data_IF_665909291427
#
_entry.id   IF_665909291427
#
_cell.length_a   1.000
_cell.length_b   1.000
_cell.length_c   1.000
_cell.angle_alpha   90.00
_cell.angle_beta   90.00
_cell.angle_gamma   90.00
#
_symmetry.space_group_name_H-M   'P 1'
#
loop_
_entity.id
_entity.type
_entity.pdbx_description
1 polymer ?
#
# COMPACT_ATOMS: atom_id res chain seq x y z
N UNK A 1 -1.26 -33.05 2.99
CA UNK A 1 -1.62 -32.17 2.03
C UNK A 1 -1.01 -31.00 1.84
N UNK A 2 -1.09 -30.88 0.64
CA UNK A 2 -0.62 -29.68 -0.30
C UNK A 2 -1.13 -28.40 0.49
N UNK A 3 -0.71 -26.95 1.23
CA UNK A 3 -0.68 -25.85 1.33
C UNK A 3 -0.37 -25.23 0.22
N UNK A 4 -1.35 -24.34 -0.26
CA UNK A 4 -1.64 -23.05 -1.20
C UNK A 4 -0.23 -22.60 -0.90
N UNK A 5 0.60 -22.43 -2.87
CA UNK A 5 1.67 -21.43 -1.97
C UNK A 5 1.31 -20.29 -1.91
N UNK A 6 -0.02 -19.42 -2.21
CA UNK A 6 0.11 -18.10 -1.65
C UNK A 6 -0.27 -17.91 -0.54
N UNK A 7 -0.60 -18.85 0.55
CA UNK A 7 -1.14 -18.93 1.51
C UNK A 7 0.49 -19.20 1.85
N UNK A 8 1.40 -20.38 2.24
CA UNK A 8 2.22 -20.47 2.80
C UNK A 8 3.38 -18.59 2.19
N UNK A 9 3.64 -18.11 1.23
CA UNK A 9 4.04 -16.99 1.31
C UNK A 9 3.74 -15.80 2.17
N UNK A 10 2.61 -15.96 2.25
CA UNK A 10 1.77 -14.97 3.51
C UNK A 10 2.09 -15.23 4.78
N UNK A 11 2.49 -16.72 5.07
CA UNK A 11 2.59 -17.39 6.89
C UNK A 11 4.54 -16.76 6.56
N UNK A 12 4.88 -16.97 5.25
CA UNK A 12 6.84 -16.00 5.40
C UNK A 12 6.50 -14.30 5.57
N UNK A 13 6.05 -13.88 4.82
CA UNK A 13 6.05 -12.56 5.18
C UNK A 13 5.42 -12.20 6.70
N UNK A 14 4.04 -12.86 6.95
CA UNK A 14 4.17 -12.39 8.27
C UNK A 14 4.83 -12.81 9.22
N UNK A 15 6.00 -13.46 9.03
CA UNK A 15 6.75 -14.01 10.30
C UNK A 15 8.14 -12.81 10.12
N UNK A 16 8.06 -11.81 8.73
CA UNK A 16 9.39 -11.03 8.66
C UNK A 16 8.92 -9.85 9.24
N UNK A 17 7.85 -9.56 9.41
CA UNK A 17 6.67 -8.40 9.61
C UNK A 17 7.72 -7.93 11.20
N UNK A 18 8.51 -6.66 11.48
CA UNK A 18 8.78 -6.56 12.87
C UNK A 18 7.67 -6.28 13.32
N UNK A 19 7.52 -6.32 14.97
CA UNK A 19 6.33 -6.19 16.10
C UNK A 19 7.25 -4.86 16.91
N UNK A 20 6.68 -3.67 16.94
CA UNK A 20 7.43 -2.83 18.34
C UNK A 20 6.78 -2.36 18.77
N UNK A 21 6.75 -2.82 20.45
CA UNK A 21 5.77 -2.52 21.05
C UNK A 21 5.99 -1.11 21.28
N UNK A 22 4.94 -0.14 21.74
CA UNK A 22 4.76 1.24 22.74
C UNK A 22 5.80 2.10 21.34
N UNK A 23 5.20 1.92 20.01
CA UNK A 23 5.66 2.95 19.40
C UNK A 23 4.17 3.63 17.99
N UNK A 24 4.04 4.45 17.85
CA UNK A 24 4.89 5.84 18.60
C UNK A 24 4.52 6.16 19.67
N UNK A 25 3.56 5.69 20.38
CA UNK A 25 3.17 5.68 21.61
C UNK A 25 3.21 4.48 22.43
N UNK A 26 3.01 5.03 23.99
CA UNK A 26 2.83 3.95 25.01
C UNK A 26 1.59 3.10 24.30
N UNK A 27 1.64 1.79 24.28
CA UNK A 27 0.12 0.88 24.43
C UNK A 27 -0.04 0.62 22.78
N UNK A 28 0.98 1.15 22.23
CA UNK A 28 0.37 1.17 20.39
C UNK A 28 1.56 -0.30 19.66
N UNK A 29 1.22 -1.58 19.59
CA UNK A 29 2.07 -2.52 18.90
C UNK A 29 1.85 -1.83 17.22
N UNK A 30 3.00 -1.82 16.58
CA UNK A 30 3.48 -1.23 15.90
C UNK A 30 3.97 -2.40 14.73
N UNK A 31 3.19 -2.50 13.83
CA UNK A 31 4.00 -3.54 12.71
C UNK A 31 4.40 -3.01 11.33
N UNK A 32 6.11 -3.08 11.41
CA UNK A 32 7.22 -2.85 10.60
C UNK A 32 7.03 -3.50 9.27
N UNK A 33 7.18 -3.16 8.24
CA UNK A 33 7.52 -4.15 6.89
C UNK A 33 8.12 -3.74 6.46
N UNK A 34 8.95 -2.35 6.92
CA UNK A 34 11.07 -2.29 6.49
C UNK A 34 11.59 -3.84 6.26
N UNK A 35 11.75 -4.64 7.08
CA UNK A 35 12.65 -5.78 6.70
C UNK A 35 11.90 -6.67 5.71
N UNK A 36 10.67 -6.46 5.26
CA UNK A 36 9.87 -7.37 4.33
C UNK A 36 10.69 -6.16 3.25
N UNK A 37 10.50 -5.23 2.91
CA UNK A 37 11.20 -4.51 2.26
C UNK A 37 12.94 -4.06 1.80
N UNK A 38 13.17 -4.56 2.59
CA UNK A 38 15.37 -4.70 3.07
C UNK A 38 15.76 -5.85 2.57
N UNK A 39 14.67 -7.15 2.11
CA UNK A 39 14.93 -7.99 1.57
C UNK A 39 14.61 -8.24 0.35
N UNK A 40 15.39 -8.54 -0.83
CA UNK A 40 15.11 -8.56 -1.89
C UNK A 40 13.99 -10.03 -2.34
N UNK A 41 14.66 -11.02 -1.40
CA UNK A 41 13.77 -12.25 -1.40
C UNK A 41 12.20 -12.02 -0.88
N UNK A 42 12.15 -11.81 0.58
CA UNK A 42 10.91 -10.97 0.53
C UNK A 42 9.87 -9.95 -0.06
N UNK A 43 10.36 -9.04 -0.15
CA UNK A 43 10.00 -8.08 -1.56
C UNK A 43 9.34 -8.36 -2.53
N UNK A 44 10.14 -9.16 -3.21
CA UNK A 44 9.68 -10.03 -4.44
C UNK A 44 9.01 -10.92 -4.05
N UNK A 45 8.57 -11.73 -3.40
CA UNK A 45 7.49 -12.25 -2.71
C UNK A 45 6.35 -11.70 -2.58
N UNK A 46 6.20 -10.65 -1.44
CA UNK A 46 5.17 -9.44 -1.63
C UNK A 46 4.54 -9.06 -3.05
N UNK A 47 5.24 -8.73 -3.79
CA UNK A 47 5.22 -7.99 -5.01
C UNK A 47 4.35 -9.01 -5.80
N UNK A 48 5.17 -10.27 -5.79
CA UNK A 48 4.88 -11.89 -6.96
C UNK A 48 3.04 -11.97 -6.63
N UNK A 49 2.80 -12.12 -5.07
CA UNK A 49 1.57 -12.32 -4.58
C UNK A 49 1.02 -11.34 -5.03
N UNK A 50 1.12 -10.37 -5.03
CA UNK A 50 -0.09 -9.36 -4.82
C UNK A 50 -0.36 -9.02 -6.67
N UNK A 51 1.00 -9.42 -7.46
CA UNK A 51 0.47 -9.60 -9.04
C UNK A 51 -0.08 -10.91 -9.15
N UNK A 52 0.17 -12.30 -8.39
CA UNK A 52 -0.60 -12.81 -8.64
C UNK A 52 -2.03 -12.87 -8.23
N UNK A 53 -2.71 -12.48 -7.23
CA UNK A 53 -3.91 -11.88 -6.85
C UNK A 53 -4.88 -11.14 -8.13
N UNK A 54 -3.81 -10.10 -8.28
CA UNK A 54 -4.84 -8.95 -9.08
C UNK A 54 -4.11 -9.24 -10.68
N UNK A 55 -3.99 -9.92 -11.23
CA UNK A 55 -3.59 -9.98 -12.51
C UNK A 55 -4.78 -10.58 -13.36
N UNK A 56 -5.32 -11.35 -13.62
CA UNK A 56 -6.83 -12.02 -13.34
C UNK A 56 -7.92 -10.83 -13.49
N UNK A 57 -7.53 -9.65 -12.92
CA UNK A 57 -8.78 -8.76 -13.02
C UNK A 57 -8.12 -7.63 -13.49
N UNK A 58 -9.33 -7.06 -13.72
CA UNK A 58 -8.82 -5.56 -14.74
C UNK A 58 -8.87 -4.56 -13.64
N UNK A 59 -7.74 -4.05 -13.49
CA UNK A 59 -7.09 -3.36 -12.62
C UNK A 59 -6.71 -1.53 -13.88
N UNK A 60 -7.39 -0.75 -13.91
CA UNK A 60 -6.59 0.34 -14.74
C UNK A 60 -5.22 1.18 -13.91
N UNK A 61 -5.54 1.53 -12.74
CA UNK A 61 -4.64 2.16 -12.27
C UNK A 61 -3.83 1.27 -10.88
N UNK A 62 -3.17 1.81 -10.46
CA UNK A 62 -2.76 1.59 -8.63
C UNK A 62 -2.87 2.55 -8.29
N UNK A 63 -2.67 3.01 -6.77
CA UNK A 63 -3.04 4.05 -6.62
C UNK A 63 -2.42 3.94 -4.61
N UNK A 64 -1.58 4.43 -4.57
CA UNK A 64 -0.52 4.30 -3.22
C UNK A 64 -0.45 5.84 -2.26
N UNK A 65 -0.94 5.06 -0.84
CA UNK A 65 -0.80 6.03 0.32
C UNK A 65 0.69 5.85 0.71
N UNK A 66 0.74 7.93 0.72
CA UNK A 66 2.20 8.16 1.31
C UNK A 66 2.58 7.75 2.88
N UNK A 67 3.75 6.93 2.98
CA UNK A 67 4.81 7.08 2.28
C UNK A 67 4.80 5.55 1.62
N UNK A 68 5.03 4.37 2.94
CA UNK A 68 5.33 2.78 2.08
C UNK A 68 3.80 2.76 1.29
N UNK A 69 3.23 2.76 0.90
CA UNK A 69 2.38 2.38 -0.13
C UNK A 69 2.54 2.63 -1.19
N UNK A 70 3.53 4.21 -1.35
CA UNK A 70 4.44 4.42 -2.87
C UNK A 70 5.22 3.06 -3.33
N UNK A 71 6.07 2.47 -2.22
CA UNK A 71 6.88 1.49 -2.50
C UNK A 71 6.30 0.34 -2.80
N UNK A 72 5.08 -0.20 -2.33
CA UNK A 72 4.88 -1.39 -2.49
C UNK A 72 4.01 -0.95 -3.75
N UNK A 73 2.94 0.12 -3.97
CA UNK A 73 2.14 0.42 -5.06
C UNK A 73 2.68 0.52 -6.20
N UNK A 74 4.10 1.36 -6.34
CA UNK A 74 4.57 1.62 -7.86
C UNK A 74 5.13 0.05 -8.32
N UNK A 75 5.79 -0.85 -7.42
CA UNK A 75 6.41 -2.13 -7.87
C UNK A 75 4.85 -2.61 -8.31
N UNK A 76 4.23 -2.93 -7.66
CA UNK A 76 2.42 -3.39 -8.06
C UNK A 76 2.46 -2.91 -9.54
N UNK A 77 2.08 -1.82 -9.87
CA UNK A 77 1.74 -0.81 -10.78
C UNK A 77 2.78 -1.68 -12.29
N UNK A 78 4.43 -1.52 -12.12
CA UNK A 78 4.82 -1.82 -12.72
C UNK A 78 4.64 -2.83 -13.37
N UNK A 79 4.61 -4.27 -12.52
CA UNK A 79 4.38 -5.34 -13.04
C UNK A 79 2.81 -5.71 -13.50
N UNK A 80 1.94 -4.95 -13.05
CA UNK A 80 0.96 -5.55 -14.22
C UNK A 80 0.79 -3.74 -15.07
N UNK A 81 1.49 -3.29 -15.71
CA UNK A 81 1.82 -2.62 -16.78
C UNK A 81 0.92 -1.38 -16.52
N UNK A 82 0.55 -1.24 -15.22
CA UNK A 82 -0.63 0.25 -14.99
C UNK A 82 0.13 1.23 -14.46
N UNK A 83 -0.30 2.72 -14.63
CA UNK A 83 0.42 3.74 -14.12
C UNK A 83 -0.38 3.77 -12.26
N UNK A 84 0.60 4.71 -11.91
CA UNK A 84 0.89 4.40 -10.03
C UNK A 84 0.57 6.26 -10.28
N UNK A 85 -0.64 6.54 -9.18
CA UNK A 85 -1.25 7.36 -9.04
C UNK A 85 -0.78 7.73 -7.18
N UNK A 86 -0.01 8.98 -7.06
CA UNK A 86 0.60 9.23 -5.35
C UNK A 86 -0.93 9.80 -5.00
N UNK A 87 -1.09 9.56 -3.76
CA UNK A 87 -2.15 9.77 -2.40
C UNK A 87 -1.54 10.37 -1.45
N UNK A 88 -1.11 11.43 -1.82
CA UNK A 88 -0.16 12.70 -0.31
C UNK A 88 -0.78 13.27 0.62
N UNK A 89 -0.48 13.79 1.84
CA UNK A 89 -1.00 14.31 2.73
C UNK A 89 -1.17 15.75 1.86
N UNK A 90 -2.06 16.73 2.43
CA UNK A 90 -2.13 17.67 2.25
C UNK A 90 -1.27 18.79 1.74
N UNK A 91 -0.83 19.67 0.67
CA UNK A 91 -0.21 20.39 0.18
C UNK A 91 1.61 19.62 -0.23
N UNK A 92 1.29 18.48 -0.32
CA UNK A 92 2.30 18.01 -0.98
C UNK A 92 2.47 17.88 -2.39
N UNK A 93 1.77 17.86 -3.04
CA UNK A 93 0.98 17.55 -4.69
C UNK A 93 0.90 18.63 -5.11
N UNK A 94 1.95 19.10 -6.16
CA UNK A 94 2.45 20.60 -6.71
C UNK A 94 1.18 21.21 -7.82
N UNK A 95 0.03 20.27 -8.16
CA UNK A 95 -1.16 20.79 -9.47
C UNK A 95 -2.27 20.97 -8.60
N UNK A 96 -2.93 20.77 -9.07
CA UNK A 96 -4.70 21.17 -8.47
C UNK A 96 -4.73 19.76 -7.76
N UNK A 97 -5.59 19.31 -6.93
CA UNK A 97 -6.26 18.43 -5.89
C UNK A 97 -7.62 18.25 -5.71
N UNK A 98 -7.91 17.00 -5.29
CA UNK A 98 -9.19 16.67 -4.66
C UNK A 98 -8.17 16.46 -3.37
N UNK A 99 -9.42 16.66 -2.36
CA UNK A 99 -8.84 16.49 -1.11
C UNK A 99 -9.90 15.13 -0.48
N UNK A 100 -9.21 14.52 0.14
CA UNK A 100 -10.34 14.19 1.16
C UNK A 100 -10.05 13.90 2.50
N UNK A 101 -10.53 14.65 3.73
CA UNK A 101 -10.33 14.57 4.96
C UNK A 101 -10.87 13.12 5.81
N UNK A 102 -10.10 12.84 7.00
CA UNK A 102 -11.24 11.86 7.75
C UNK A 102 -10.22 11.84 9.38
N UNK A 103 -11.29 11.64 10.04
CA UNK A 103 -11.23 11.70 11.68
C UNK A 103 -10.10 10.85 12.12
N UNK A 104 -8.86 11.31 12.69
CA UNK A 104 -7.65 10.58 13.63
C UNK A 104 -8.68 10.63 15.05
N UNK A 105 -7.81 9.66 15.68
CA UNK A 105 -7.96 9.42 17.75
C UNK A 105 -8.11 10.87 17.91
N UNK A 106 -7.16 11.51 17.44
CA UNK A 106 -6.65 12.90 18.18
C UNK A 106 -6.10 14.08 16.67
N UNK A 107 -7.49 14.72 16.19
CA UNK A 107 -7.66 15.26 15.57
C UNK A 107 -7.72 14.96 13.70
N UNK A 108 -7.48 15.49 12.38
CA UNK A 108 -7.86 15.29 11.57
C UNK A 108 -7.10 15.10 10.68
N UNK A 109 -6.82 14.11 9.30
CA UNK A 109 -6.15 13.92 8.41
C UNK A 109 -6.45 14.83 7.40
N UNK A 110 -5.60 15.02 5.82
CA UNK A 110 -6.00 15.43 5.03
C UNK A 110 -5.43 14.47 4.29
N UNK A 111 -5.94 13.75 3.02
CA UNK A 111 -4.72 13.10 1.67
C UNK A 111 -5.56 13.88 0.46
N UNK A 112 -4.47 14.19 -0.51
CA UNK A 112 -4.92 14.67 -1.44
C UNK A 112 -4.59 13.69 -3.03
N UNK A 113 -5.01 13.68 -3.72
CA UNK A 113 -4.55 13.34 -5.53
C UNK A 113 -4.76 14.65 -6.31
N UNK A 114 -4.17 14.30 -7.44
CA UNK A 114 -4.16 15.20 -8.71
C UNK A 114 -5.59 15.29 -8.75
N UNK A 115 -6.34 16.12 -9.49
CA UNK A 115 -7.58 16.50 -10.53
C UNK A 115 -7.79 15.38 -11.45
N UNK A 116 -6.43 15.29 -12.22
CA UNK A 116 -6.47 14.75 -13.54
C UNK A 116 -5.72 13.30 -13.18
N UNK A 117 -5.52 12.78 -12.55
CA UNK A 117 -4.90 11.36 -11.67
C UNK A 117 -5.71 10.52 -12.45
N UNK A 118 -7.01 10.12 -11.84
CA UNK A 118 -7.88 9.20 -12.28
C UNK A 118 -9.11 9.74 -13.07
N UNK A 119 -9.38 9.03 -14.33
CA UNK A 119 -10.21 8.96 -15.43
C UNK A 119 -11.89 8.77 -14.52
N UNK A 120 -12.78 9.41 -14.74
CA UNK A 120 -13.85 8.28 -14.69
C UNK A 120 -14.48 6.91 -14.61
N UNK A 121 -14.97 6.33 -14.12
CA UNK A 121 -14.83 4.64 -14.54
C UNK A 121 -13.75 3.65 -14.28
N UNK A 122 -12.90 4.33 -14.22
CA UNK A 122 -11.62 3.47 -13.79
C UNK A 122 -11.51 2.87 -12.40
N UNK A 123 -11.01 1.47 -12.84
CA UNK A 123 -10.57 0.68 -11.77
C UNK A 123 -9.56 0.92 -11.08
N UNK A 124 -9.22 1.37 -9.60
CA UNK A 124 -8.70 1.74 -9.17
C UNK A 124 -8.09 0.62 -7.95
N UNK A 125 -6.93 0.09 -8.00
CA UNK A 125 -6.36 -1.14 -6.77
C UNK A 125 -5.58 0.06 -5.95
N UNK A 126 -5.98 0.33 -4.77
CA UNK A 126 -5.45 1.19 -3.40
C UNK A 126 -4.73 0.70 -2.90
N UNK A 127 -3.11 0.80 -2.33
CA UNK A 127 -2.51 -0.19 -2.33
C UNK A 127 -2.21 0.93 -0.69
N UNK A 128 -1.65 0.16 0.38
CA UNK A 128 -1.08 0.76 1.52
C UNK A 128 -0.52 -0.34 2.62
N UNK A 129 0.42 -0.01 3.66
CA UNK A 129 1.16 -1.29 4.35
C UNK A 129 0.41 -1.56 5.17
N UNK A 130 -1.01 -1.31 5.59
CA UNK A 130 -1.89 -1.25 7.02
C UNK A 130 -2.85 -0.67 6.34
N UNK A 131 -4.08 -1.73 6.92
CA UNK A 131 -5.20 -1.61 6.90
C UNK A 131 -5.83 -1.07 8.26
N UNK A 132 -6.13 -0.30 8.60
CA UNK A 132 -7.01 -0.11 10.07
C UNK A 132 -8.25 -0.14 9.92
N UNK A 133 -9.26 -0.44 10.84
CA UNK A 133 -10.68 -0.66 11.13
C UNK A 133 -11.09 0.71 11.53
#
# INVERSE_FOLDING_TARGET
MLIHPEVMGVEALADKIRKIENWPQKGILFHDITPVLQSAEYFRLLVDLLVYRYMGQKVDVVAGLDARGFIIGAALAYQLNVGFVPIRKKGKLPFDTVSQSYALEYGEATVEIHTDAIKPGARVLLVDDLVAT
#
